data_IF_094807247924
#
_entry.id   IF_094807247924
#
_cell.length_a   1.000
_cell.length_b   1.000
_cell.length_c   1.000
_cell.angle_alpha   90.00
_cell.angle_beta   90.00
_cell.angle_gamma   90.00
#
_symmetry.space_group_name_H-M   'P 1'
#
loop_
_entity.id
_entity.type
_entity.pdbx_description
1 polymer ?
#
# COMPACT_ATOMS: atom_id res chain seq x y z
N UNK A 1 4.53 2.23 -15.74
CA UNK A 1 3.59 1.00 -15.98
C UNK A 1 3.53 0.40 -15.10
N UNK A 2 2.18 -0.34 -14.77
CA UNK A 2 2.32 -1.36 -14.19
C UNK A 2 2.27 -2.39 -14.26
N UNK A 3 3.05 -3.55 -13.51
CA UNK A 3 3.84 -5.20 -14.41
C UNK A 3 2.52 -6.24 -13.51
N UNK A 4 2.84 -7.24 -13.79
CA UNK A 4 1.95 -8.30 -13.36
C UNK A 4 2.39 -8.55 -12.00
N UNK A 5 3.65 -8.52 -11.39
CA UNK A 5 4.06 -8.72 -10.05
C UNK A 5 3.69 -7.51 -9.19
N UNK A 6 3.55 -6.08 -9.74
CA UNK A 6 3.14 -4.93 -8.44
C UNK A 6 1.55 -4.99 -8.39
N UNK A 7 0.77 -5.83 -9.36
CA UNK A 7 -0.89 -6.50 -9.26
C UNK A 7 -0.55 -7.22 -8.53
N UNK A 8 0.27 -8.22 -8.71
CA UNK A 8 0.19 -9.63 -7.30
C UNK A 8 0.42 -9.21 -6.22
N UNK A 9 1.37 -8.06 -6.33
CA UNK A 9 1.48 -7.48 -4.52
C UNK A 9 0.71 -6.91 -3.89
N UNK A 10 -0.23 -5.96 -4.91
CA UNK A 10 -1.44 -5.09 -4.79
C UNK A 10 -2.63 -6.08 -4.00
N UNK A 11 -3.05 -7.16 -5.13
CA UNK A 11 -4.22 -8.19 -4.11
C UNK A 11 -4.00 -8.97 -2.85
N UNK A 12 -2.41 -8.98 -2.67
CA UNK A 12 -1.94 -9.98 -1.54
C UNK A 12 -2.30 -8.97 -0.71
N UNK A 13 -1.71 -7.47 -0.75
CA UNK A 13 -1.96 -6.82 -0.25
C UNK A 13 -3.42 -6.04 0.81
N UNK A 14 -4.12 -6.36 -0.24
CA UNK A 14 -5.77 -6.01 -0.02
C UNK A 14 -6.34 -7.82 0.86
N UNK A 15 -5.66 -8.78 0.52
CA UNK A 15 -6.02 -9.97 1.30
C UNK A 15 -5.21 -9.86 2.56
N UNK A 16 -3.90 -9.84 2.83
CA UNK A 16 -3.73 -9.29 4.51
C UNK A 16 -4.47 -8.50 5.02
N UNK A 17 -4.84 -7.01 4.66
CA UNK A 17 -5.92 -6.13 5.14
C UNK A 17 -6.95 -6.98 5.32
N UNK A 18 -7.71 -7.19 4.68
CA UNK A 18 -9.03 -8.22 4.73
C UNK A 18 -9.07 -9.00 6.12
N UNK A 19 -7.79 -9.94 6.12
CA UNK A 19 -7.61 -10.87 6.91
C UNK A 19 -7.28 -10.21 8.18
N UNK A 20 -6.44 -9.13 7.90
CA UNK A 20 -6.85 -8.55 9.93
C UNK A 20 -7.91 -7.86 10.08
N UNK A 21 -8.66 -7.25 9.24
CA UNK A 21 -9.83 -6.50 8.88
C UNK A 21 -11.14 -7.99 10.13
N UNK A 22 -10.73 -9.48 10.05
CA UNK A 22 -11.66 -9.95 10.27
C UNK A 22 -11.18 -10.79 11.88
N UNK A 23 -9.54 -10.45 11.98
CA UNK A 23 -9.48 -10.61 13.58
C UNK A 23 -8.16 -11.90 13.38
N UNK A 24 -8.03 -12.26 11.93
CA UNK A 24 -7.24 -13.15 11.68
C UNK A 24 -5.44 -13.10 11.94
N UNK A 25 -4.93 -13.73 12.61
CA UNK A 25 -3.53 -13.60 13.14
C UNK A 25 -2.26 -14.01 11.79
N UNK A 26 -2.35 -12.89 11.55
CA UNK A 26 -1.07 -13.27 10.20
C UNK A 26 0.67 -12.98 10.63
N UNK A 27 1.59 -13.97 10.42
CA UNK A 27 2.88 -13.54 10.90
C UNK A 27 3.32 -12.42 10.72
N UNK A 28 3.80 -11.71 11.43
CA UNK A 28 4.51 -9.88 11.95
C UNK A 28 5.63 -10.03 10.45
N UNK A 29 5.99 -10.68 10.39
CA UNK A 29 7.12 -11.14 9.37
C UNK A 29 6.63 -10.65 7.89
N UNK A 30 5.29 -11.17 7.42
CA UNK A 30 4.92 -10.96 6.28
C UNK A 30 4.75 -8.99 5.96
N UNK A 31 4.31 -8.24 7.08
CA UNK A 31 4.33 -7.16 6.49
C UNK A 31 5.65 -6.44 6.34
N UNK A 32 6.76 -6.81 6.70
CA UNK A 32 8.18 -7.01 6.18
C UNK A 32 8.39 -7.24 4.72
N UNK A 33 8.35 -8.34 4.97
CA UNK A 33 8.47 -9.20 3.37
C UNK A 33 7.34 -8.14 2.23
N UNK A 34 6.33 -7.92 2.80
CA UNK A 34 5.15 -7.59 1.87
C UNK A 34 6.05 -5.81 1.67
N UNK A 35 6.31 -5.01 2.00
CA UNK A 35 7.67 -4.14 2.20
C UNK A 35 8.63 -4.20 1.37
N UNK A 36 9.52 -5.26 1.56
CA UNK A 36 10.73 -5.48 0.82
C UNK A 36 9.98 -6.05 -0.41
N UNK A 37 9.40 -6.23 -1.28
CA UNK A 37 8.59 -6.63 -2.50
C UNK A 37 8.45 -5.59 -3.02
N UNK A 38 7.64 -4.64 -2.35
CA UNK A 38 7.61 -3.27 -2.66
C UNK A 38 8.78 -2.52 -3.36
N UNK A 39 9.45 -2.18 -2.31
CA UNK A 39 10.66 -1.88 -2.46
C UNK A 39 11.47 -2.11 -3.64
N UNK A 40 11.79 -3.39 -3.43
CA UNK A 40 12.00 -4.45 -5.09
C UNK A 40 11.25 -4.18 -6.36
N UNK A 41 10.11 -4.02 -6.48
CA UNK A 41 9.27 -3.95 -7.52
C UNK A 41 9.63 -2.27 -8.09
N UNK A 42 10.03 -1.02 -7.08
CA UNK A 42 10.04 -0.24 -7.14
C UNK A 42 11.35 0.08 -8.13
N UNK A 43 12.27 -0.74 -7.13
CA UNK A 43 13.50 -0.81 -7.87
C UNK A 43 13.75 -1.36 -9.20
N UNK A 44 12.67 -2.23 -9.66
CA UNK A 44 13.01 -3.26 -10.83
C UNK A 44 12.41 -1.89 -11.81
N UNK A 45 11.18 -1.42 -11.47
CA UNK A 45 10.63 -0.23 -12.54
C UNK A 45 11.68 0.90 -12.96
N UNK A 46 12.55 1.17 -12.46
CA UNK A 46 13.36 2.42 -12.42
C UNK A 46 14.64 2.31 -13.49
N UNK A 47 14.93 1.24 -13.86
CA UNK A 47 15.37 0.86 -15.26
C UNK A 47 15.05 -0.84 -16.00
N UNK A 48 14.23 -1.29 -16.05
CA UNK A 48 13.47 -2.79 -16.88
C UNK A 48 14.94 -3.07 -18.08
N UNK A 49 15.49 -2.15 -19.07
CA UNK A 49 16.35 -2.84 -19.51
C UNK A 49 17.83 -2.96 -19.18
N UNK A 50 18.57 -2.97 -17.78
CA UNK A 50 18.87 -3.91 -17.13
C UNK A 50 18.98 -5.50 -17.19
N UNK A 51 20.19 -6.28 -17.93
CA UNK A 51 19.66 -7.73 -17.97
C UNK A 51 20.05 -8.15 -16.59
N UNK A 52 20.92 -7.19 -15.56
CA UNK A 52 20.35 -8.23 -13.94
C UNK A 52 18.57 -8.00 -13.36
N UNK A 53 18.02 -7.17 -13.91
CA UNK A 53 16.44 -6.97 -13.71
C UNK A 53 16.11 -8.44 -13.75
N UNK A 54 16.01 -8.94 -14.32
CA UNK A 54 15.79 -10.44 -15.09
C UNK A 54 15.89 -11.29 -13.83
N UNK A 55 16.65 -10.92 -12.57
CA UNK A 55 16.87 -11.56 -11.46
C UNK A 55 16.53 -11.32 -10.40
N UNK A 56 16.00 -9.62 -10.79
CA UNK A 56 15.10 -8.90 -9.73
C UNK A 56 14.24 -9.87 -9.70
N UNK A 57 13.37 -9.79 -10.71
CA UNK A 57 12.29 -10.01 -11.19
C UNK A 57 11.85 -11.25 -10.80
N UNK A 58 12.74 -12.27 -11.11
CA UNK A 58 12.54 -13.89 -10.32
C UNK A 58 13.06 -13.63 -9.10
N UNK A 59 13.35 -12.88 -8.12
CA UNK A 59 13.73 -12.56 -6.79
C UNK A 59 12.28 -12.20 -6.84
N UNK A 60 11.76 -11.41 -7.24
CA UNK A 60 10.17 -10.45 -6.81
C UNK A 60 9.18 -11.76 -6.66
N UNK A 61 9.25 -12.45 -7.71
CA UNK A 61 8.68 -13.74 -8.07
C UNK A 61 8.17 -14.49 -6.98
N UNK A 62 9.51 -15.13 -6.39
CA UNK A 62 9.69 -15.99 -5.18
C UNK A 62 9.37 -15.32 -3.86
N UNK A 63 9.51 -14.39 -3.65
CA UNK A 63 8.82 -13.51 -2.57
C UNK A 63 7.81 -13.49 -2.39
N UNK A 64 6.91 -13.23 -3.65
CA UNK A 64 5.41 -12.88 -4.03
C UNK A 64 4.69 -14.64 -3.86
N UNK A 65 5.33 -15.49 -3.85
CA UNK A 65 5.38 -16.56 -4.34
C UNK A 65 4.81 -17.15 -2.37
N UNK A 66 5.91 -16.53 -1.97
CA UNK A 66 5.91 -17.08 -0.41
C UNK A 66 4.97 -16.42 0.68
N UNK A 67 5.07 -15.33 0.37
CA UNK A 67 3.75 -14.21 0.90
C UNK A 67 2.24 -15.19 0.53
N UNK A 68 2.39 -15.37 -0.48
CA UNK A 68 0.73 -15.99 -1.29
C UNK A 68 0.51 -17.22 -0.68
N UNK A 69 1.16 -18.00 -0.85
CA UNK A 69 1.31 -19.55 0.26
C UNK A 69 0.77 -18.92 1.56
N UNK A 70 1.32 -18.29 2.22
CA UNK A 70 1.03 -18.22 3.40
C UNK A 70 -0.53 -17.97 3.85
N UNK A 71 -0.51 -16.32 2.99
CA UNK A 71 -1.98 -15.94 3.22
C UNK A 71 -3.30 -16.62 2.66
N UNK A 72 -2.88 -17.63 1.43
CA UNK A 72 -3.98 -17.93 1.33
C UNK A 72 -3.91 -20.13 2.21
N UNK A 73 -3.17 -19.52 3.12
CA UNK A 73 -3.31 -21.15 3.98
C UNK A 73 -4.42 -20.43 4.58
N UNK A 74 -3.94 -19.17 5.03
CA UNK A 74 -4.79 -18.45 6.47
C UNK A 74 -6.48 -18.03 5.96
N UNK A 75 -6.59 -17.52 4.16
CA UNK A 75 -7.59 -17.72 3.76
C UNK A 75 -9.03 -19.10 3.60
N UNK A 76 -7.88 -19.85 3.72
CA UNK A 76 -8.85 -20.91 3.48
C UNK A 76 -9.29 -21.71 5.09
N UNK A 77 -8.72 -20.97 6.29
CA UNK A 77 -9.42 -21.39 7.34
C UNK A 77 -10.50 -20.70 7.70
N UNK A 78 -11.04 -19.59 6.51
CA UNK A 78 -12.65 -19.03 6.75
C UNK A 78 -13.03 -19.89 5.86
N UNK A 79 -13.08 -20.27 4.88
CA UNK A 79 -13.51 -20.72 3.94
C UNK A 79 -13.18 -21.15 2.45
N UNK A 80 -13.62 -22.31 1.85
CA UNK A 80 -12.69 -22.14 0.69
C UNK A 80 -13.45 -21.43 -0.30
N UNK A 81 -14.77 -21.12 -0.49
CA UNK A 81 -14.90 -20.12 -1.65
C UNK A 81 -14.33 -18.63 -1.14
N UNK A 82 -13.84 -18.04 0.11
CA UNK A 82 -13.47 -17.24 0.30
C UNK A 82 -12.12 -16.90 -0.05
N UNK A 83 -11.10 -18.03 0.09
CA UNK A 83 -9.77 -18.73 -0.63
C UNK A 83 -9.82 -18.13 -2.10
N UNK A 84 -10.79 -19.13 -2.61
CA UNK A 84 -11.15 -19.50 -4.40
C UNK A 84 -10.77 -17.77 -5.42
N UNK A 85 -11.72 -16.92 -4.52
CA UNK A 85 -11.88 -15.48 -5.05
C UNK A 85 -10.49 -14.59 -4.81
N UNK A 86 -9.81 -14.70 -3.56
CA UNK A 86 -8.46 -14.44 -4.07
C UNK A 86 -7.59 -15.19 -4.72
N UNK A 87 -7.77 -16.44 -4.96
CA UNK A 87 -6.99 -17.29 -6.26
C UNK A 87 -7.09 -16.29 -7.43
N UNK A 88 -8.67 -16.41 -7.75
CA UNK A 88 -9.32 -15.60 -9.03
C UNK A 88 -8.80 -14.54 -9.57
N UNK A 89 -8.38 -13.73 -8.34
CA UNK A 89 -7.63 -12.29 -8.45
C UNK A 89 -6.29 -12.52 -9.01
N UNK A 90 -5.70 -13.31 -7.87
CA UNK A 90 -4.32 -13.26 -8.01
C UNK A 90 -3.62 -14.24 -9.61
N UNK A 91 -4.88 -15.10 -10.04
CA UNK A 91 -4.45 -15.36 -11.50
C UNK A 91 -4.64 -14.24 -12.49
N UNK A 92 -5.94 -13.54 -12.34
CA UNK A 92 -6.24 -12.35 -13.52
C UNK A 92 -4.61 -11.05 -13.27
N UNK A 93 -4.27 -11.07 -12.02
CA UNK A 93 -3.02 -9.98 -11.97
C UNK A 93 -1.96 -10.82 -12.38
N UNK A 94 -1.73 -12.32 -12.81
CA UNK A 94 -0.22 -12.38 -13.14
C UNK A 94 -0.63 -12.72 -14.55
N UNK A 95 -1.56 -12.44 -14.89
CA UNK A 95 -1.89 -11.85 -16.63
C UNK A 95 -1.78 -11.01 -16.78
N UNK A 96 -1.61 -9.99 -16.29
CA UNK A 96 -1.25 -8.29 -16.69
C UNK A 96 -2.39 -7.99 -16.95
N UNK A 97 -3.69 -8.35 -15.99
CA UNK A 97 -4.81 -8.11 -15.72
C UNK A 97 -4.75 -6.53 -14.49
N UNK A 98 -5.15 -5.81 -14.33
CA UNK A 98 -5.24 -4.71 -13.54
C UNK A 98 -6.76 -4.75 -12.96
N UNK A 99 -6.43 -5.33 -11.66
CA UNK A 99 -7.57 -5.66 -10.19
C UNK A 99 -7.88 -4.78 -9.77
N UNK A 100 -6.75 -3.66 -9.63
CA UNK A 100 -6.87 -2.71 -8.95
C UNK A 100 -6.17 -1.68 -9.24
N UNK A 101 -6.50 -0.01 -9.18
CA UNK A 101 -5.53 0.78 -9.27
C UNK A 101 -3.94 0.94 -8.30
N UNK A 102 -3.17 0.93 -9.13
CA UNK A 102 -1.97 1.57 -8.32
C UNK A 102 -1.28 2.13 -8.36
N UNK A 103 -1.67 3.64 -7.53
CA UNK A 103 -1.56 4.59 -7.10
C UNK A 103 0.02 5.37 -7.56
N UNK A 104 0.45 6.24 -8.87
CA UNK A 104 1.09 6.33 -9.03
C UNK A 104 2.47 7.39 -8.18
N UNK A 105 3.08 6.70 -7.59
CA UNK A 105 3.59 7.84 -6.37
C UNK A 105 4.84 7.67 -7.03
N UNK A 106 5.39 8.88 -7.37
CA UNK A 106 6.95 9.23 -7.84
C UNK A 106 6.94 9.36 -6.60
N UNK A 107 8.51 8.38 -5.92
CA UNK A 107 9.29 8.45 -4.97
C UNK A 107 9.86 10.03 -4.97
N UNK A 108 9.90 11.01 -4.33
CA UNK A 108 10.40 12.32 -4.17
C UNK A 108 11.22 12.70 -2.98
N UNK A 109 11.99 13.42 -2.66
CA UNK A 109 12.82 13.73 -1.90
C UNK A 109 11.95 14.70 -1.07
N UNK A 110 11.43 15.10 0.12
CA UNK A 110 10.68 16.03 0.59
C UNK A 110 11.41 16.91 0.88
N UNK A 111 11.79 18.50 0.36
CA UNK A 111 12.13 19.39 1.22
C UNK A 111 11.60 19.66 1.59
N UNK A 112 12.02 20.65 3.04
CA UNK A 112 11.18 22.12 3.51
C UNK A 112 10.55 21.11 4.87
N UNK A 113 10.36 19.58 5.07
CA UNK A 113 10.13 19.53 6.72
C UNK A 113 10.12 20.06 7.64
N UNK A 114 9.59 21.08 8.26
CA UNK A 114 10.01 21.83 9.86
C UNK A 114 10.82 20.90 11.14
N UNK A 115 12.10 20.96 11.25
CA UNK A 115 12.64 20.56 12.11
C UNK A 115 11.61 19.95 12.95
N UNK A 116 12.34 18.84 13.68
CA UNK A 116 11.49 17.80 14.79
C UNK A 116 10.12 17.19 13.93
N UNK A 117 9.53 17.77 13.25
CA UNK A 117 8.22 17.02 12.39
C UNK A 117 8.67 15.82 11.79
N UNK A 118 7.73 14.91 11.91
CA UNK A 118 7.68 13.79 11.33
C UNK A 118 7.04 14.58 9.64
N UNK A 119 6.98 13.32 8.79
CA UNK A 119 6.27 13.66 7.64
C UNK A 119 5.62 12.03 7.61
N UNK A 120 4.51 12.01 6.87
CA UNK A 120 3.29 11.13 6.18
C UNK A 120 2.68 11.65 4.57
N UNK A 121 3.26 10.94 3.02
CA UNK A 121 2.47 11.40 2.09
C UNK A 121 1.71 10.06 1.78
N UNK A 122 0.11 10.89 1.49
CA UNK A 122 -1.22 9.80 1.67
C UNK A 122 -1.32 10.16 0.04
N UNK A 123 -1.79 9.18 -0.64
CA UNK A 123 -2.63 8.56 -1.35
C UNK A 123 -4.35 8.78 -1.04
N UNK A 124 -5.10 9.50 -1.14
CA UNK A 124 -6.70 9.37 -0.87
C UNK A 124 -7.03 8.60 -2.18
N UNK A 125 -8.40 8.08 -1.35
CA UNK A 125 -9.72 7.20 -2.14
C UNK A 125 -10.19 8.36 -3.14
N UNK A 126 -10.77 9.12 -2.74
CA UNK A 126 -11.33 10.13 -3.46
C UNK A 126 -10.48 11.53 -2.63
N UNK A 127 -10.98 12.45 -3.42
CA UNK A 127 -10.33 14.14 -2.85
C UNK A 127 -11.15 14.92 -1.69
N UNK A 128 -10.39 14.64 -0.50
CA UNK A 128 -10.65 15.40 0.28
C UNK A 128 -11.43 16.88 0.18
N UNK A 129 -12.11 17.49 0.73
CA UNK A 129 -12.31 19.19 0.53
C UNK A 129 -11.59 20.11 1.49
N UNK A 130 -11.08 20.87 1.32
CA UNK A 130 -10.30 22.23 1.54
C UNK A 130 -10.82 22.21 3.23
N UNK A 131 -12.06 22.54 3.27
CA UNK A 131 -12.62 22.90 4.59
C UNK A 131 -12.34 21.37 5.48
N UNK A 132 -12.29 20.37 5.21
CA UNK A 132 -12.40 18.92 6.08
C UNK A 132 -11.06 18.57 5.84
N UNK A 133 -10.12 19.43 5.11
CA UNK A 133 -8.39 18.98 5.70
C UNK A 133 -8.18 19.94 6.67
N UNK A 134 -8.47 21.01 6.78
CA UNK A 134 -8.05 21.84 7.59
C UNK A 134 -9.20 21.95 9.44
N UNK A 135 -10.10 21.66 9.14
CA UNK A 135 -10.95 21.11 10.28
C UNK A 135 -10.16 19.85 11.03
N UNK A 136 -9.31 18.76 10.56
CA UNK A 136 -8.41 17.72 10.67
C UNK A 136 -7.13 18.68 11.22
N UNK A 137 -6.50 19.05 10.30
CA UNK A 137 -5.17 19.95 10.86
C UNK A 137 -5.36 20.45 11.77
N UNK A 138 -6.11 21.26 11.70
CA UNK A 138 -6.34 22.29 13.19
C UNK A 138 -6.64 21.36 14.72
N UNK A 139 -7.51 20.06 14.30
CA UNK A 139 -7.99 19.06 15.72
C UNK A 139 -6.73 18.47 15.69
N UNK A 140 -6.00 18.13 15.08
CA UNK A 140 -4.39 17.16 15.38
C UNK A 140 -3.65 17.85 15.91
N UNK A 141 -3.52 19.12 15.21
CA UNK A 141 -2.14 20.22 15.31
C UNK A 141 -0.97 19.34 14.28
N UNK A 142 -1.93 19.67 12.85
CA UNK A 142 -1.12 19.30 12.07
C UNK A 142 -0.66 20.33 11.08
N UNK A 143 0.22 19.98 9.41
CA UNK A 143 0.38 20.60 8.82
C UNK A 143 -0.21 19.91 7.55
N UNK A 144 -1.37 19.97 7.01
CA UNK A 144 -1.47 19.16 5.09
C UNK A 144 -1.54 19.97 4.01
N UNK A 145 -0.57 19.75 3.50
CA UNK A 145 -0.34 20.18 1.99
C UNK A 145 -1.08 19.24 0.95
N UNK A 146 -2.02 19.87 0.26
CA UNK A 146 -2.25 18.68 -1.02
C UNK A 146 -0.47 19.10 -2.43
N UNK A 147 -0.11 17.88 -2.54
CA UNK A 147 1.30 17.97 -3.46
C UNK A 147 0.19 17.57 -5.22
N UNK A 148 -0.99 16.37 -4.64
CA UNK A 148 -2.11 16.70 -5.57
C UNK A 148 -3.36 16.55 -5.31
N UNK A 149 -4.10 16.60 -6.14
CA UNK A 149 -5.99 16.20 -5.79
C UNK A 149 -6.01 15.22 -4.63
N UNK A 150 -5.82 13.97 -5.24
CA UNK A 150 -5.89 12.87 -4.30
C UNK A 150 -4.27 12.59 -3.76
N UNK A 151 -3.60 13.68 -3.54
CA UNK A 151 -2.10 13.48 -2.70
C UNK A 151 -1.78 14.55 -1.67
N UNK A 152 -2.02 13.92 -0.69
CA UNK A 152 -1.43 15.11 0.72
C UNK A 152 -0.21 14.76 1.44
N UNK A 153 0.47 15.70 1.56
CA UNK A 153 1.74 15.51 2.79
C UNK A 153 0.97 16.18 4.07
N UNK A 154 1.48 15.79 4.46
CA UNK A 154 1.16 15.78 6.43
C UNK A 154 2.29 15.48 7.84
N UNK A 155 2.59 16.80 8.10
CA UNK A 155 3.58 17.11 8.94
C UNK A 155 2.81 17.25 10.72
N UNK A 156 3.94 16.91 11.16
CA UNK A 156 3.73 17.03 12.86
C UNK A 156 4.54 16.41 13.60
N UNK A 157 4.13 16.23 14.72
CA UNK A 157 4.76 15.32 15.63
C UNK A 157 4.06 13.54 15.24
N UNK A 158 4.89 12.75 15.72
CA UNK A 158 4.41 11.00 15.15
C UNK A 158 2.94 10.41 15.79
N UNK A 159 2.78 11.17 16.87
CA UNK A 159 1.41 10.35 17.18
C UNK A 159 0.61 11.46 17.07
N UNK A 160 0.90 12.95 16.34
CA UNK A 160 -0.30 13.64 15.86
C UNK A 160 -0.96 13.27 14.09
N UNK A 161 0.23 12.58 13.86
CA UNK A 161 -0.12 12.23 12.62
C UNK A 161 -0.73 10.70 12.68
N UNK A 162 -0.02 10.46 13.03
CA UNK A 162 -1.44 8.78 13.33
C UNK A 162 -2.85 8.93 14.03
N UNK A 163 -2.85 9.75 14.57
CA UNK A 163 -4.15 10.36 14.48
C UNK A 163 -5.09 11.05 13.74
N UNK A 164 -4.70 11.81 13.31
CA UNK A 164 -5.22 12.71 11.86
C UNK A 164 -5.21 11.34 10.85
N UNK A 165 -4.13 10.59 10.81
CA UNK A 165 -4.76 9.93 9.35
C UNK A 165 -5.99 8.75 9.80
N UNK A 166 -5.77 8.87 11.01
CA UNK A 166 -6.87 7.59 11.62
C UNK A 166 -8.53 8.22 10.99
N UNK A 167 -8.47 9.58 11.40
CA UNK A 167 -9.57 10.22 10.86
C UNK A 167 -9.96 10.70 9.38
N UNK A 168 -8.85 10.79 8.52
CA UNK A 168 -8.86 11.03 7.45
C UNK A 168 -9.40 9.62 6.93
N UNK A 169 -8.79 8.39 7.66
CA UNK A 169 -9.09 6.97 6.94
C UNK A 169 -10.85 6.85 7.50
N UNK A 170 -11.13 7.44 8.30
CA UNK A 170 -12.92 7.36 8.41
C UNK A 170 -13.58 7.46 7.21
N UNK A 171 -13.30 8.74 6.45
CA UNK A 171 -14.28 8.81 5.68
C UNK A 171 -14.23 8.22 4.15
N UNK A 172 -13.27 7.24 4.26
CA UNK A 172 -13.48 6.53 3.29
C UNK A 172 -13.59 4.66 3.63
N UNK A 173 -14.51 4.62 4.94
CA UNK A 173 -15.27 3.62 5.13
C UNK A 173 -16.74 3.59 5.12
N UNK A 174 -16.88 4.68 4.49
CA UNK A 174 -18.46 4.37 3.93
C UNK A 174 -18.92 4.06 2.67
#
# INVERSE_FOLDING_TARGET
MTIPAEQTWMVLLNLLTDLKKRGLEVPKSINEEMRLVKASINFYKTDTSNPQMIKELKRINEMLNEIQETLLDIAETINKDYQEQWIEKLKKASLGEEIYKVPKTKARFVVGTPPGFSIARVHLQEPLSEDRVQEIAEEHNLIIEFEEDDLIAVYGEKENIKRGLKDIASFFHE
#
